data_IF_719696488290
#
_entry.id   IF_719696488290
#
_cell.length_a   1.000
_cell.length_b   1.000
_cell.length_c   1.000
_cell.angle_alpha   90.00
_cell.angle_beta   90.00
_cell.angle_gamma   90.00
#
_symmetry.space_group_name_H-M   'P 1'
#
loop_
_entity.id
_entity.type
_entity.pdbx_description
1 polymer ?
#
# COMPACT_ATOMS: atom_id res chain seq x y z
N UNK A 1 40.50 -23.19 -36.89
CA UNK A 1 40.12 -23.68 -35.10
C UNK A 1 39.59 -22.86 -34.97
N UNK A 2 37.55 -23.12 -35.39
CA UNK A 2 36.87 -22.25 -34.68
C UNK A 2 36.82 -22.52 -33.49
N UNK A 3 36.48 -21.74 -32.40
CA UNK A 3 35.89 -22.05 -31.44
C UNK A 3 34.66 -21.28 -30.81
N UNK A 4 33.72 -21.95 -30.83
CA UNK A 4 32.16 -21.92 -30.46
C UNK A 4 32.12 -20.84 -29.53
N UNK A 5 31.45 -19.73 -29.33
CA UNK A 5 30.63 -18.61 -27.96
C UNK A 5 29.24 -19.14 -27.93
N UNK A 6 29.14 -20.31 -26.97
CA UNK A 6 28.25 -20.90 -26.36
C UNK A 6 28.19 -21.55 -24.96
N UNK A 7 28.59 -20.98 -23.80
CA UNK A 7 28.49 -21.13 -22.51
C UNK A 7 28.07 -19.98 -21.54
N UNK A 8 27.54 -19.00 -21.88
CA UNK A 8 27.48 -17.77 -21.21
C UNK A 8 26.01 -17.10 -20.79
N UNK A 9 25.01 -18.16 -21.61
CA UNK A 9 23.50 -17.67 -21.05
C UNK A 9 23.31 -18.86 -20.29
N UNK A 10 23.86 -19.89 -19.90
CA UNK A 10 23.20 -21.02 -19.21
C UNK A 10 23.28 -21.25 -17.63
N UNK A 11 24.44 -19.93 -17.11
CA UNK A 11 24.37 -19.58 -16.06
C UNK A 11 23.27 -18.62 -15.25
N UNK A 12 23.19 -18.07 -15.93
CA UNK A 12 22.24 -17.29 -15.61
C UNK A 12 20.67 -17.31 -14.86
N UNK A 13 20.44 -18.88 -15.26
CA UNK A 13 18.94 -19.13 -14.71
C UNK A 13 18.95 -20.50 -13.76
N UNK A 14 20.29 -20.24 -12.78
CA UNK A 14 20.28 -21.05 -12.04
C UNK A 14 20.53 -20.55 -10.62
N UNK A 15 19.54 -19.39 -10.40
CA UNK A 15 20.41 -18.65 -9.31
C UNK A 15 18.47 -18.11 -9.24
N UNK A 16 17.70 -19.28 -9.02
CA UNK A 16 16.75 -19.05 -8.43
C UNK A 16 16.89 -20.03 -7.22
N UNK A 17 17.05 -18.96 -6.04
CA UNK A 17 17.51 -19.56 -4.58
C UNK A 17 16.08 -20.56 -4.22
N UNK A 18 16.12 -21.91 -4.08
CA UNK A 18 15.31 -22.65 -3.09
C UNK A 18 14.59 -21.62 -2.08
N UNK A 19 13.46 -21.83 -1.71
CA UNK A 19 13.10 -21.34 -0.79
C UNK A 19 13.21 -21.38 0.59
N UNK A 20 14.01 -20.01 0.83
CA UNK A 20 14.67 -20.36 2.69
C UNK A 20 13.11 -20.15 3.44
N UNK A 21 13.06 -20.08 4.44
CA UNK A 21 11.78 -20.20 5.61
C UNK A 21 11.07 -18.66 4.95
N UNK A 22 10.31 -18.92 4.55
CA UNK A 22 9.46 -18.31 4.03
C UNK A 22 9.56 -17.04 5.25
N UNK A 23 10.38 -16.19 4.89
CA UNK A 23 10.78 -14.73 5.25
C UNK A 23 9.31 -13.42 5.33
N UNK A 24 8.89 -13.63 6.36
CA UNK A 24 7.68 -12.67 6.78
C UNK A 24 7.46 -11.32 6.23
N UNK A 25 6.50 -10.80 4.98
CA UNK A 25 6.60 -9.45 4.47
C UNK A 25 6.61 -8.67 5.09
N UNK A 26 6.95 -7.24 4.58
CA UNK A 26 6.95 -6.14 5.09
C UNK A 26 5.31 -5.52 5.28
N UNK A 27 5.14 -4.41 5.94
CA UNK A 27 3.53 -3.65 5.79
C UNK A 27 4.33 -2.58 5.25
N UNK A 28 3.49 -1.98 4.45
CA UNK A 28 3.66 -0.95 3.97
C UNK A 28 2.29 0.15 4.14
N UNK A 29 1.85 1.37 4.65
CA UNK A 29 0.47 2.00 4.77
C UNK A 29 1.15 2.84 3.81
N UNK A 30 0.03 3.50 2.88
CA UNK A 30 -0.21 4.89 2.15
C UNK A 30 -1.41 5.47 2.39
N UNK A 31 -0.40 6.80 2.82
CA UNK A 31 -2.16 7.65 3.18
C UNK A 31 -2.13 8.87 2.21
N UNK A 32 -2.90 9.34 2.11
CA UNK A 32 -3.11 10.76 1.20
C UNK A 32 -4.13 11.38 1.69
N UNK A 33 -4.47 12.74 1.24
CA UNK A 33 -5.58 13.60 1.18
C UNK A 33 -6.73 12.85 0.43
N UNK A 34 -7.88 13.21 0.45
CA UNK A 34 -8.82 12.79 -0.69
C UNK A 34 -8.26 13.71 -2.08
N UNK A 35 -8.36 12.94 -2.98
CA UNK A 35 -8.08 13.37 -4.81
C UNK A 35 -6.48 13.25 -4.97
N UNK A 36 -5.98 13.00 -3.78
CA UNK A 36 -4.00 13.14 -4.05
C UNK A 36 -4.18 11.96 -5.46
N UNK A 37 -4.38 11.00 -5.70
CA UNK A 37 -4.42 10.11 -6.72
C UNK A 37 -3.41 8.72 -5.90
N UNK A 38 -3.91 8.60 -4.48
CA UNK A 38 -3.42 7.16 -3.51
C UNK A 38 -3.83 5.92 -4.35
N UNK A 39 -5.02 5.71 -4.70
CA UNK A 39 -4.99 4.35 -5.30
C UNK A 39 -4.12 4.23 -6.83
N UNK A 40 -4.22 4.96 -7.73
CA UNK A 40 -3.17 4.98 -8.81
C UNK A 40 -2.16 4.98 -9.01
N UNK A 41 -1.54 5.28 -8.43
CA UNK A 41 -0.33 5.47 -7.32
C UNK A 41 0.11 4.18 -7.05
N UNK A 42 -0.61 3.49 -6.06
CA UNK A 42 -0.62 2.09 -5.56
C UNK A 42 -0.64 0.84 -6.22
N UNK A 43 -1.60 0.93 -7.11
CA UNK A 43 -2.01 0.25 -7.99
C UNK A 43 -0.93 -0.01 -9.13
N UNK A 44 -0.21 0.92 -9.79
CA UNK A 44 0.96 0.89 -10.36
C UNK A 44 2.17 0.42 -9.71
N UNK A 45 2.37 1.10 -8.64
CA UNK A 45 3.51 0.63 -7.76
C UNK A 45 3.31 -1.27 -7.63
N UNK A 46 2.13 -1.88 -7.52
CA UNK A 46 1.66 -3.38 -7.13
C UNK A 46 2.35 -3.91 -8.60
N UNK A 47 1.49 -3.36 -9.36
CA UNK A 47 2.25 -4.01 -10.81
C UNK A 47 3.73 -3.55 -11.10
N UNK A 48 4.36 -2.80 -11.21
CA UNK A 48 6.11 -2.99 -11.07
C UNK A 48 6.72 -3.16 -10.07
N UNK A 49 6.21 -3.87 -8.88
CA UNK A 49 7.07 -4.23 -7.58
C UNK A 49 6.78 -5.50 -7.15
N UNK A 50 7.93 -6.92 -8.15
CA UNK A 50 7.28 -8.06 -7.24
C UNK A 50 7.19 -8.63 -6.04
N UNK A 51 6.48 -9.59 -5.71
CA UNK A 51 5.96 -9.77 -4.01
C UNK A 51 5.88 -8.98 -3.14
N UNK A 52 5.01 -7.42 -4.23
CA UNK A 52 4.24 -6.63 -3.65
C UNK A 52 2.50 -6.91 -3.44
N UNK A 53 1.97 -7.07 -2.40
CA UNK A 53 0.59 -6.88 -2.97
C UNK A 53 -0.57 -5.98 -2.21
N UNK A 54 -1.36 -5.53 -2.60
CA UNK A 54 -2.24 -4.12 -1.83
C UNK A 54 -3.09 -5.55 -1.45
N UNK A 55 -3.77 -5.22 0.27
CA UNK A 55 -4.45 -5.33 0.75
C UNK A 55 -5.70 -4.79 0.24
N UNK A 56 -6.80 -5.76 0.21
CA UNK A 56 -8.17 -5.18 -0.14
C UNK A 56 -8.78 -5.41 1.25
N UNK A 57 -9.66 -3.79 0.70
CA UNK A 57 -10.54 -3.17 1.77
C UNK A 57 -11.72 -3.65 1.73
N UNK A 58 -12.09 -3.88 3.25
CA UNK A 58 -13.63 -4.27 3.30
C UNK A 58 -14.48 -2.94 3.39
N UNK A 59 -16.00 -2.88 2.34
CA UNK A 59 -16.96 -1.64 2.77
C UNK A 59 -18.02 -2.00 2.84
N UNK A 60 -19.09 -1.29 2.97
CA UNK A 60 -20.17 -1.15 3.45
C UNK A 60 -20.82 -0.10 2.56
N UNK A 61 -19.94 0.18 1.54
CA UNK A 61 -20.48 1.04 0.33
C UNK A 61 -21.14 0.26 -0.87
N UNK A 62 -21.93 0.71 -1.41
CA UNK A 62 -22.32 -0.11 -3.03
C UNK A 62 -21.31 -0.19 -3.85
N UNK A 63 -21.14 -1.55 -4.84
CA UNK A 63 -20.17 -1.20 -5.54
C UNK A 63 -20.88 0.25 -6.90
N UNK A 64 -19.35 0.67 -7.39
CA UNK A 64 -19.97 1.22 -8.80
C UNK A 64 -19.73 0.93 -9.73
N UNK A 65 -20.80 1.41 -10.63
CA UNK A 65 -20.36 1.43 -12.04
C UNK A 65 -18.64 0.94 -12.74
N UNK A 66 -18.91 -0.24 -13.14
CA UNK A 66 -17.22 -0.57 -12.94
C UNK A 66 -16.55 -1.16 -12.29
N UNK A 67 -16.75 -1.33 -10.69
CA UNK A 67 -15.93 -1.71 -9.63
C UNK A 67 -16.57 -3.77 -9.56
N UNK A 68 -15.51 -4.24 -8.90
CA UNK A 68 -15.38 -5.70 -8.93
C UNK A 68 -15.49 -6.01 -7.90
N UNK A 69 -16.43 -6.87 -7.16
CA UNK A 69 -15.98 -7.70 -5.65
C UNK A 69 -14.85 -8.18 -5.70
N UNK A 70 -14.27 -8.36 -4.66
CA UNK A 70 -12.62 -9.18 -4.31
C UNK A 70 -11.85 -8.68 -5.37
N UNK A 71 -11.87 -7.38 -6.47
CA UNK A 71 -10.77 -6.52 -6.88
C UNK A 71 -10.93 -5.66 -6.52
N UNK A 72 -11.55 -4.47 -6.42
CA UNK A 72 -11.62 -3.56 -6.04
C UNK A 72 -11.67 -3.10 -4.91
N UNK A 73 -12.70 -3.63 -4.13
CA UNK A 73 -13.02 -4.01 -2.57
C UNK A 73 -13.95 -5.11 -2.33
N UNK A 74 -14.00 -5.16 -1.18
CA UNK A 74 -14.68 -6.77 -0.52
C UNK A 74 -15.87 -6.18 -0.45
N UNK A 75 -16.69 -5.73 -1.26
CA UNK A 75 -18.26 -5.09 -0.83
C UNK A 75 -19.22 -5.92 0.05
N UNK A 76 -19.87 -5.93 1.19
CA UNK A 76 -20.29 -6.50 2.42
C UNK A 76 -21.40 -5.27 2.79
N UNK A 77 -22.73 -6.14 2.84
CA UNK A 77 -23.99 -5.21 3.47
C UNK A 77 -23.05 -4.45 4.98
N UNK A 78 -23.81 -3.31 5.44
CA UNK A 78 -23.31 -2.55 6.66
C UNK A 78 -23.73 -3.55 8.04
N UNK A 79 -24.79 -4.36 7.63
CA UNK A 79 -24.90 -5.36 8.57
C UNK A 79 -23.83 -6.88 8.83
N UNK A 80 -23.24 -6.94 7.53
CA UNK A 80 -21.99 -8.20 7.90
C UNK A 80 -20.29 -6.91 8.37
N UNK A 81 -20.64 -5.84 8.00
CA UNK A 81 -19.35 -4.92 8.44
C UNK A 81 -19.49 -4.60 10.01
N UNK A 82 -20.52 -4.75 10.38
CA UNK A 82 -20.94 -4.00 11.87
C UNK A 82 -20.39 -4.95 12.90
N UNK A 83 -21.29 -6.51 12.04
CA UNK A 83 -20.77 -8.09 12.81
C UNK A 83 -18.99 -8.11 12.62
N UNK A 84 -18.69 -7.73 11.91
CA UNK A 84 -17.25 -7.75 11.67
C UNK A 84 -16.04 -7.32 12.45
N UNK A 85 -16.83 -5.75 12.98
CA UNK A 85 -16.38 -4.96 13.89
C UNK A 85 -16.26 -5.24 14.87
N UNK A 86 -17.70 -6.14 15.37
CA UNK A 86 -17.75 -6.70 16.88
C UNK A 86 -17.28 -8.19 16.94
N UNK A 87 -17.01 -8.91 16.32
CA UNK A 87 -15.79 -9.79 16.45
C UNK A 87 -14.43 -9.40 16.07
N UNK A 88 -14.11 -8.21 15.93
CA UNK A 88 -12.67 -7.64 16.13
C UNK A 88 -11.50 -8.21 15.01
N UNK A 89 -12.20 -8.45 14.24
CA UNK A 89 -11.94 -8.98 12.42
C UNK A 89 -10.69 -7.95 11.85
N UNK A 90 -11.47 -6.58 12.15
CA UNK A 90 -10.45 -5.59 12.01
C UNK A 90 -8.89 -4.97 12.60
N UNK A 91 -8.03 -5.08 11.44
CA UNK A 91 -6.73 -4.39 11.90
C UNK A 91 -7.36 -2.97 12.23
N UNK A 92 -7.67 -2.21 11.23
CA UNK A 92 -8.52 -0.77 10.81
C UNK A 92 -9.71 -0.69 10.79
N UNK A 93 -10.63 0.28 10.89
CA UNK A 93 -11.93 0.63 9.95
C UNK A 93 -11.88 2.21 10.26
N UNK A 94 -12.82 2.50 9.53
CA UNK A 94 -13.15 3.74 9.80
C UNK A 94 -14.53 4.23 8.88
N UNK A 95 -15.29 5.16 9.33
CA UNK A 95 -16.58 5.66 8.46
C UNK A 95 -16.30 6.65 7.87
N UNK A 96 -16.22 6.82 6.20
CA UNK A 96 -16.37 8.21 5.61
C UNK A 96 -17.11 7.89 4.85
N UNK A 97 -17.24 9.37 4.86
CA UNK A 97 -18.82 9.82 4.22
C UNK A 97 -19.84 8.99 4.15
N UNK A 98 -20.30 8.55 5.18
CA UNK A 98 -21.64 8.08 5.40
C UNK A 98 -21.27 6.73 5.32
N UNK A 99 -20.31 5.82 4.75
CA UNK A 99 -19.86 4.27 4.70
C UNK A 99 -18.82 4.09 5.43
N UNK A 100 -18.95 2.78 5.81
CA UNK A 100 -17.33 1.89 6.55
C UNK A 100 -16.43 1.47 5.47
N UNK A 101 -15.48 1.55 5.79
CA UNK A 101 -14.23 1.32 4.96
C UNK A 101 -13.66 0.30 6.47
N UNK A 102 -12.97 -0.53 5.99
CA UNK A 102 -12.05 -1.38 6.80
C UNK A 102 -11.05 -2.35 6.47
N UNK A 103 -9.32 -2.90 6.82
CA UNK A 103 -8.54 -3.83 6.52
C UNK A 103 -8.62 -4.66 7.68
N UNK A 104 -9.32 -6.03 6.95
CA UNK A 104 -9.19 -7.08 7.31
C UNK A 104 -7.57 -7.84 7.66
N UNK A 105 -8.05 -8.07 9.18
CA UNK A 105 -6.48 -8.45 10.14
C UNK A 105 -6.11 -9.84 9.39
N UNK A 106 -6.72 -10.65 9.12
CA UNK A 106 -6.48 -12.05 8.60
C UNK A 106 -5.94 -12.27 7.62
N UNK A 107 -6.58 -11.71 6.61
CA UNK A 107 -6.67 -11.43 5.34
C UNK A 107 -4.75 -10.95 4.83
N UNK A 108 -4.41 -9.59 5.59
CA UNK A 108 -3.39 -9.15 5.93
C UNK A 108 -1.88 -9.39 6.51
N UNK A 109 -2.31 -10.57 7.40
CA UNK A 109 -1.94 -11.47 7.61
C UNK A 109 -1.10 -12.75 7.10
N UNK A 110 -2.27 -13.22 6.42
CA UNK A 110 -2.21 -14.24 5.30
C UNK A 110 -1.30 -13.77 4.46
N UNK A 111 -1.08 -12.70 3.62
CA UNK A 111 0.04 -12.38 2.86
C UNK A 111 0.99 -11.87 3.62
N UNK A 112 1.30 -11.08 4.73
CA UNK A 112 2.79 -11.52 5.35
C UNK A 112 2.98 -12.73 5.57
N UNK A 113 2.51 -13.80 5.88
CA UNK A 113 2.85 -15.07 6.55
C UNK A 113 3.35 -16.15 5.31
N UNK A 114 2.92 -15.47 4.38
CA UNK A 114 3.16 -15.97 2.95
C UNK A 114 4.14 -15.72 2.31
N UNK A 115 5.21 -14.44 3.24
CA UNK A 115 6.21 -13.50 2.40
C UNK A 115 5.95 -12.48 1.71
N UNK A 116 4.83 -12.21 1.26
CA UNK A 116 4.37 -11.05 0.51
C UNK A 116 4.66 -9.98 1.38
N UNK A 117 4.88 -8.40 0.67
CA UNK A 117 5.04 -7.60 1.51
C UNK A 117 3.49 -6.94 1.06
N UNK A 118 3.42 -6.44 1.74
CA UNK A 118 1.53 -6.26 1.76
C UNK A 118 1.45 -4.01 2.05
N UNK A 119 0.98 -3.69 1.09
CA UNK A 119 0.52 -2.21 1.12
C UNK A 119 -0.98 -1.72 1.33
N UNK A 120 -1.08 -1.25 2.61
CA UNK A 120 -2.62 -0.46 2.60
C UNK A 120 -2.58 0.50 2.30
N UNK A 121 -4.26 0.85 1.48
CA UNK A 121 -4.16 2.27 1.04
C UNK A 121 -5.72 2.75 1.56
N UNK A 122 -4.78 3.25 3.38
CA UNK A 122 -5.82 3.62 4.13
C UNK A 122 -5.86 5.58 4.10
N UNK A 123 -6.94 5.73 4.97
CA UNK A 123 -7.14 7.05 5.66
C UNK A 123 -5.91 7.36 6.71
N UNK A 124 -5.98 8.76 7.06
CA UNK A 124 -4.96 9.37 8.25
C UNK A 124 -5.31 8.31 9.45
N UNK A 125 -7.27 8.26 9.39
CA UNK A 125 -7.88 8.17 10.76
C UNK A 125 -7.04 6.49 11.41
N UNK A 126 -7.33 5.65 9.85
CA UNK A 126 -6.87 4.06 9.95
C UNK A 126 -5.79 3.61 10.37
N UNK A 127 -4.77 4.54 9.78
CA UNK A 127 -2.99 4.95 9.85
C UNK A 127 -2.61 5.21 11.14
N UNK A 128 -3.56 5.84 12.23
CA UNK A 128 -3.52 6.04 13.18
C UNK A 128 -3.58 4.88 14.33
N UNK A 129 -4.65 4.56 13.84
CA UNK A 129 -4.80 3.10 14.52
C UNK A 129 -4.18 2.05 14.60
N UNK A 130 -3.93 1.42 13.55
CA UNK A 130 -2.55 0.48 12.88
C UNK A 130 -1.35 1.04 14.02
N UNK A 131 -1.14 2.08 13.77
CA UNK A 131 0.60 2.22 14.34
C UNK A 131 0.08 2.07 16.09
N UNK A 132 -1.34 2.69 16.77
CA UNK A 132 -1.37 2.57 18.02
C UNK A 132 -1.71 0.94 18.37
N UNK A 133 -1.87 0.47 17.65
CA UNK A 133 -2.23 -1.28 17.92
C UNK A 133 -0.49 -2.15 18.02
N UNK A 134 0.75 -1.14 17.59
CA UNK A 134 2.27 -1.74 17.65
C UNK A 134 2.15 -2.43 16.62
N UNK A 135 1.84 -2.58 15.53
CA UNK A 135 2.24 -2.79 14.05
C UNK A 135 3.05 -2.46 13.48
N UNK A 136 4.33 -3.34 13.89
CA UNK A 136 5.42 -2.44 12.63
C UNK A 136 5.30 -2.29 11.49
N UNK A 137 4.91 -1.04 10.92
CA UNK A 137 5.23 -0.73 9.45
C UNK A 137 5.74 0.40 8.93
N UNK A 138 5.78 0.60 7.73
CA UNK A 138 6.51 1.62 7.20
C UNK A 138 5.75 2.80 6.53
N UNK A 139 5.42 3.72 6.77
CA UNK A 139 4.58 4.55 6.66
C UNK A 139 4.67 6.05 5.41
N UNK A 140 3.73 6.05 4.44
CA UNK A 140 4.27 6.84 3.01
C UNK A 140 3.06 8.11 3.56
N UNK A 141 3.25 9.02 3.37
CA UNK A 141 2.14 10.44 2.75
C UNK A 141 2.35 10.93 1.85
N UNK A 142 1.30 10.62 1.08
CA UNK A 142 1.38 11.33 -0.41
C UNK A 142 0.61 12.30 -0.70
N UNK A 143 1.28 13.43 -1.06
CA UNK A 143 1.09 14.70 -0.90
C UNK A 143 0.79 14.99 -2.63
N UNK A 144 -0.42 15.95 -2.50
CA UNK A 144 -0.38 16.92 -4.18
C UNK A 144 0.46 17.41 -4.05
N UNK A 145 0.88 18.33 -5.33
CA UNK A 145 1.61 19.11 -5.46
C UNK A 145 1.25 20.54 -5.02
N UNK A 146 0.23 21.08 -4.92
CA UNK A 146 -0.46 21.88 -4.72
C UNK A 146 -1.96 21.55 -4.21
N UNK A 147 -2.31 22.73 -3.47
CA UNK A 147 -4.02 22.41 -2.80
C UNK A 147 -4.80 23.14 -4.22
N UNK A 148 -4.09 24.46 -4.90
CA UNK A 148 -4.93 24.26 -6.31
C UNK A 148 -4.77 23.23 -7.39
N UNK A 149 -3.59 22.35 -7.66
CA UNK A 149 -3.43 21.12 -8.53
C UNK A 149 -4.83 19.80 -7.75
N UNK A 150 -4.72 20.18 -6.43
CA UNK A 150 -5.91 18.55 -5.95
C UNK A 150 -7.24 19.16 -6.02
N UNK A 151 -7.91 20.36 -5.86
CA UNK A 151 -9.09 21.14 -6.30
C UNK A 151 -9.22 20.94 -7.65
N UNK A 152 -8.28 21.42 -8.68
CA UNK A 152 -8.24 20.69 -10.10
C UNK A 152 -8.87 19.01 -10.11
N UNK A 153 -7.88 18.14 -9.53
CA UNK A 153 -8.71 17.09 -9.89
C UNK A 153 -9.54 16.88 -9.12
N UNK A 154 -9.80 16.93 -8.23
CA UNK A 154 -11.30 16.78 -7.15
C UNK A 154 -12.18 17.21 -8.18
N UNK A 155 -12.56 18.76 -8.85
CA UNK A 155 -13.81 19.20 -9.69
C UNK A 155 -13.00 18.21 -11.01
N UNK A 156 -12.29 17.68 -12.02
CA UNK A 156 -12.25 17.01 -12.93
C UNK A 156 -12.33 15.84 -13.25
N UNK A 157 -12.55 14.90 -11.51
CA UNK A 157 -12.78 13.54 -11.93
C UNK A 157 -14.51 13.35 -11.33
N UNK A 158 -15.16 14.23 -10.62
CA UNK A 158 -16.42 13.52 -9.91
C UNK A 158 -17.57 14.47 -10.67
N UNK A 159 -18.56 13.51 -10.58
CA UNK A 159 -20.00 13.56 -10.93
C UNK A 159 -20.32 14.33 -9.51
N UNK A 160 -19.63 15.04 -8.57
CA UNK A 160 -19.76 14.89 -7.40
C UNK A 160 -20.49 16.81 -6.92
N UNK A 161 -21.31 17.36 -6.68
CA UNK A 161 -22.17 18.09 -6.56
C UNK A 161 -21.16 18.93 -5.88
N UNK A 162 -21.26 20.68 -6.10
CA UNK A 162 -20.48 21.35 -5.82
C UNK A 162 -20.39 21.43 -3.73
N UNK A 163 -21.41 21.32 -2.76
CA UNK A 163 -21.15 20.75 -1.58
C UNK A 163 -20.38 19.88 -1.23
N UNK A 164 -20.65 18.48 -2.34
CA UNK A 164 -19.06 17.28 -1.65
C UNK A 164 -17.97 17.76 -1.83
N UNK A 165 -17.39 18.56 -3.16
CA UNK A 165 -16.52 18.90 -3.75
C UNK A 165 -15.80 19.96 -2.68
N UNK A 166 -16.48 21.10 -2.35
CA UNK A 166 -15.78 21.45 -0.90
C UNK A 166 -15.76 20.81 0.41
N UNK A 167 -16.51 19.91 0.73
CA UNK A 167 -16.64 19.12 1.48
C UNK A 167 -15.13 18.25 1.79
N UNK A 168 -14.69 17.41 0.68
CA UNK A 168 -13.90 16.53 0.30
C UNK A 168 -12.45 17.76 0.22
N UNK A 169 -12.30 18.88 -0.10
CA UNK A 169 -11.56 19.92 0.01
C UNK A 169 -11.48 20.19 1.79
N UNK A 170 -12.23 20.33 2.44
CA UNK A 170 -11.86 21.11 3.94
C UNK A 170 -10.88 19.50 4.64
N UNK A 171 -11.77 18.87 4.22
CA UNK A 171 -11.57 17.51 4.87
C UNK A 171 -9.61 17.10 4.06
N UNK A 172 -9.45 17.64 2.93
CA UNK A 172 -7.99 17.37 2.45
C UNK A 172 -6.90 18.44 3.23
N UNK A 173 -7.71 19.51 3.31
CA UNK A 173 -7.03 20.61 4.09
C UNK A 173 -6.70 19.96 5.47
N UNK A 174 -7.50 19.58 6.71
CA UNK A 174 -7.40 18.79 8.04
C UNK A 174 -6.33 17.73 7.82
N UNK A 175 -6.24 16.45 6.58
CA UNK A 175 -5.57 15.67 6.76
C UNK A 175 -4.01 15.99 6.09
N UNK A 176 -4.09 17.11 5.51
CA UNK A 176 -2.61 17.25 4.90
C UNK A 176 -1.83 17.93 5.87
N UNK A 177 -1.91 17.78 7.10
CA UNK A 177 -0.95 18.50 8.51
C UNK A 177 -0.61 17.40 8.95
N UNK A 178 -1.30 15.84 8.54
CA UNK A 178 -1.08 14.78 9.72
C UNK A 178 0.29 14.27 8.88
N UNK A 179 1.21 14.53 7.78
CA UNK A 179 2.09 13.97 6.53
C UNK A 179 3.61 14.18 8.17
N UNK A 180 3.52 14.86 8.94
CA UNK A 180 4.37 14.99 9.51
C UNK A 180 4.29 13.28 10.90
N UNK A 181 3.13 12.78 10.92
CA UNK A 181 3.15 11.41 11.54
C UNK A 181 3.67 10.32 10.70
N UNK A 182 4.11 10.59 9.73
CA UNK A 182 5.06 9.53 8.51
C UNK A 182 5.81 9.46 8.30
N UNK A 183 6.84 8.12 8.18
CA UNK A 183 8.16 7.96 7.78
C UNK A 183 8.68 8.61 6.71
N UNK A 184 7.87 8.69 5.79
CA UNK A 184 7.90 9.29 4.48
C UNK A 184 7.02 10.14 3.61
N UNK A 185 7.65 10.91 3.07
CA UNK A 185 6.92 11.80 2.08
C UNK A 185 6.95 11.53 0.89
N UNK A 186 6.04 11.49 -0.10
CA UNK A 186 5.91 11.30 -1.68
C UNK A 186 5.47 12.71 -2.17
N UNK A 187 5.41 13.34 -3.12
CA UNK A 187 4.61 14.38 -3.43
C UNK A 187 4.41 13.50 -5.06
N UNK A 188 3.13 13.67 -5.55
CA UNK A 188 2.43 12.90 -6.67
C UNK A 188 2.12 14.28 -7.26
N UNK A 189 3.58 14.85 -8.31
CA UNK A 189 3.57 15.83 -9.14
C UNK A 189 3.34 15.56 -10.51
N UNK A 190 4.03 13.99 -10.66
CA UNK A 190 4.06 13.48 -11.81
C UNK A 190 3.97 12.30 -11.54
N UNK A 191 3.17 11.00 -11.97
CA UNK A 191 2.48 10.03 -11.75
C UNK A 191 4.00 8.59 -11.75
N UNK A 192 4.67 8.61 -12.71
CA UNK A 192 5.86 7.58 -13.10
C UNK A 192 7.01 8.12 -11.88
N UNK A 193 6.78 9.43 -11.69
CA UNK A 193 8.00 9.74 -10.86
C UNK A 193 7.86 9.37 -9.39
N UNK A 194 6.94 9.84 -8.66
CA UNK A 194 6.13 9.32 -7.60
C UNK A 194 5.88 7.62 -7.61
N UNK A 195 5.73 7.08 -8.78
CA UNK A 195 5.60 5.44 -8.40
C UNK A 195 7.45 5.06 -7.92
N UNK A 196 8.43 5.67 -8.96
CA UNK A 196 9.60 5.24 -8.74
C UNK A 196 10.05 5.45 -7.50
N UNK A 197 9.45 6.86 -6.58
CA UNK A 197 9.57 6.81 -5.11
C UNK A 197 9.31 6.15 -4.16
N UNK A 198 8.24 5.65 -4.46
CA UNK A 198 7.18 4.52 -3.53
C UNK A 198 8.01 3.39 -3.46
N UNK A 199 8.73 3.29 -4.90
CA UNK A 199 9.10 2.18 -5.28
C UNK A 199 10.34 1.71 -4.84
N UNK A 200 11.05 2.82 -4.89
CA UNK A 200 12.66 2.85 -3.94
C UNK A 200 12.43 2.93 -2.24
N UNK A 201 11.29 3.57 -1.65
CA UNK A 201 11.07 3.00 -0.66
C UNK A 201 11.12 1.80 0.00
N UNK A 202 10.08 0.83 -1.13
CA UNK A 202 9.76 -0.59 -0.93
C UNK A 202 11.37 -1.03 -1.08
N UNK A 203 11.95 -0.90 -1.79
CA UNK A 203 13.20 -1.52 -2.04
C UNK A 203 14.48 -1.22 -1.21
N UNK A 204 14.43 0.23 -0.52
CA UNK A 204 15.29 0.16 0.59
C UNK A 204 14.87 -0.35 2.12
N UNK A 205 13.28 -0.54 2.46
CA UNK A 205 13.12 -1.17 3.71
C UNK A 205 13.49 -2.70 3.59
N UNK A 206 13.13 -3.45 2.33
CA UNK A 206 13.85 -4.90 2.03
C UNK A 206 15.29 -4.68 2.08
N UNK A 207 15.79 -3.56 2.33
CA UNK A 207 17.42 -4.14 2.07
C UNK A 207 18.13 -3.57 3.77
N UNK A 208 16.61 -3.02 4.72
CA UNK A 208 17.51 -3.07 5.75
C UNK A 208 18.16 -4.23 6.84
N UNK A 209 19.57 -3.89 7.26
CA UNK A 209 20.26 -4.41 7.83
C UNK A 209 19.67 -5.60 8.77
N UNK A 210 18.18 -5.60 9.20
CA UNK A 210 17.27 -6.30 10.27
C UNK A 210 17.19 -7.20 9.49
N UNK A 211 16.52 -6.52 8.09
CA UNK A 211 15.97 -7.84 6.99
C UNK A 211 16.70 -8.41 6.74
N UNK A 212 17.88 -8.48 6.32
CA UNK A 212 19.09 -8.77 5.98
C UNK A 212 19.74 -9.69 6.48
N UNK A 213 19.88 -9.43 7.59
CA UNK A 213 20.63 -10.28 8.51
C UNK A 213 21.12 -11.82 8.71
N UNK A 214 19.88 -12.61 8.12
CA UNK A 214 19.88 -13.64 8.12
C UNK A 214 20.69 -14.41 6.81
N UNK A 215 20.64 -13.44 5.56
CA UNK A 215 21.15 -14.05 4.88
C UNK A 215 22.81 -13.20 4.56
N UNK A 216 23.16 -12.05 5.32
CA UNK A 216 24.39 -12.12 5.39
C UNK A 216 24.88 -12.55 6.29
N UNK A 217 24.43 -13.23 7.36
CA UNK A 217 25.05 -14.68 8.32
C UNK A 217 25.50 -15.57 7.86
N UNK A 218 24.18 -15.96 6.44
CA UNK A 218 24.98 -17.15 5.93
C UNK A 218 26.14 -16.74 5.07
N UNK A 219 26.13 -15.92 4.11
CA UNK A 219 27.49 -15.69 3.51
C UNK A 219 28.57 -15.62 4.58
N UNK A 220 28.51 -14.90 5.41
CA UNK A 220 29.64 -14.88 6.46
C UNK A 220 30.18 -15.95 6.79
N UNK A 221 29.19 -17.23 7.01
CA UNK A 221 30.05 -18.80 6.79
C UNK A 221 30.57 -19.03 5.97
N UNK A 222 30.42 -18.47 4.76
CA UNK A 222 31.25 -19.18 3.61
C UNK A 222 32.35 -18.53 3.54
N UNK A 223 33.14 -17.69 4.46
CA UNK A 223 34.39 -17.27 4.88
C UNK A 223 35.38 -17.55 5.60
N UNK A 224 34.27 -18.50 6.69
CA UNK A 224 34.73 -19.44 7.66
C UNK A 224 35.41 -20.84 6.84
#
# INVERSE_FOLDING_TARGET
MSSSPLTRTAQAAALEASPGPTRRGLLFIVSAPSGAGKTTLVERLVEQTSGLKMSRSYTSRPARAGEIDGVDYNFVSRERFESMVDAGEFLEWASLYGHLYGTCAADTERLLADGHDVVLVIAVQGARKVRAAGVRTSTVFVMPPSFAILEQRLRGRSKDSEPEILRRLQVARDEVAAFSEYDFVVVNDEVTAAVDRLRSIVIAERARRQRMQGAAEEIVRTFS
#
